data_IF_707629253000
#
_entry.id   IF_707629253000
#
_cell.length_a   1.000
_cell.length_b   1.000
_cell.length_c   1.000
_cell.angle_alpha   90.00
_cell.angle_beta   90.00
_cell.angle_gamma   90.00
#
_symmetry.space_group_name_H-M   'P 1'
#
loop_
_entity.id
_entity.type
_entity.pdbx_description
1 polymer ?
#
# COMPACT_ATOMS: atom_id res chain seq x y z
N UNK A 1 -15.63 15.97 -11.18
CA UNK A 1 -14.25 15.63 -10.11
C UNK A 1 -15.03 13.92 -9.52
N UNK A 2 -14.05 13.95 -8.81
CA UNK A 2 -14.83 12.63 -7.92
C UNK A 2 -15.48 13.58 -6.64
N UNK A 3 -15.95 12.69 -5.75
CA UNK A 3 -16.73 13.26 -4.35
C UNK A 3 -16.25 13.36 -3.33
N UNK A 4 -16.66 14.87 -2.77
CA UNK A 4 -15.91 15.44 -1.57
C UNK A 4 -16.00 14.22 -0.50
N UNK A 5 -15.43 14.43 0.34
CA UNK A 5 -15.50 13.68 1.58
C UNK A 5 -17.21 13.18 2.10
N UNK A 6 -17.27 14.41 2.50
CA UNK A 6 -18.85 13.95 2.72
C UNK A 6 -20.21 13.71 2.24
N UNK A 7 -19.60 14.00 0.53
CA UNK A 7 -20.74 13.49 0.04
C UNK A 7 -20.85 11.89 -0.68
N UNK A 8 -19.24 11.42 -0.41
CA UNK A 8 -18.68 10.15 -0.81
C UNK A 8 -20.23 9.25 0.03
N UNK A 9 -20.84 7.96 -0.64
CA UNK A 9 -21.52 6.84 0.01
C UNK A 9 -20.63 5.87 1.14
N UNK A 10 -20.95 5.20 1.60
CA UNK A 10 -20.55 4.61 2.72
C UNK A 10 -19.53 2.82 2.06
N UNK A 11 -18.55 3.07 2.23
CA UNK A 11 -18.18 2.01 1.77
C UNK A 11 -18.13 0.33 1.99
N UNK A 12 -18.61 0.60 3.23
CA UNK A 12 -18.83 -0.56 3.50
C UNK A 12 -20.51 -1.58 3.77
N UNK A 13 -20.92 -0.39 3.67
CA UNK A 13 -22.58 -1.17 3.20
C UNK A 13 -23.24 -0.21 2.32
N UNK A 14 -24.34 -0.50 1.54
CA UNK A 14 -24.87 0.14 0.59
C UNK A 14 -24.71 -0.68 -1.12
N UNK A 15 -25.22 -0.23 -1.64
CA UNK A 15 -25.35 -0.38 -3.55
C UNK A 15 -24.40 0.58 -3.75
N UNK A 16 -23.94 1.65 -3.18
CA UNK A 16 -23.53 2.67 -4.20
C UNK A 16 -21.63 2.53 -3.64
N UNK A 17 -20.74 2.43 -5.08
CA UNK A 17 -19.19 3.03 -4.72
C UNK A 17 -19.21 4.37 -3.99
N UNK A 18 -17.78 4.52 -3.20
CA UNK A 18 -17.61 5.82 -3.03
C UNK A 18 -17.38 6.74 -4.06
N UNK A 19 -17.10 6.73 -4.85
CA UNK A 19 -17.21 7.92 -5.74
C UNK A 19 -15.56 8.75 -5.77
N UNK A 20 -14.52 7.86 -5.14
CA UNK A 20 -13.39 8.52 -4.56
C UNK A 20 -12.72 9.07 -5.76
N UNK A 21 -11.79 9.90 -5.56
CA UNK A 21 -10.80 10.72 -6.38
C UNK A 21 -9.92 9.80 -6.36
N UNK A 22 -8.25 9.85 -7.46
CA UNK A 22 -7.09 9.65 -7.21
C UNK A 22 -6.76 10.87 -8.19
N UNK A 23 -4.95 11.29 -7.51
CA UNK A 23 -4.61 12.49 -8.31
C UNK A 23 -3.44 11.75 -7.80
N UNK A 24 -2.59 11.43 -8.98
CA UNK A 24 -1.25 11.04 -9.00
C UNK A 24 0.05 11.54 -9.62
N UNK A 25 1.23 12.10 -8.60
CA UNK A 25 2.17 12.62 -9.21
C UNK A 25 3.04 12.47 -9.16
N UNK A 26 4.10 11.97 -10.29
CA UNK A 26 5.70 11.12 -10.62
C UNK A 26 6.46 12.66 -10.77
N UNK A 27 7.28 12.51 -9.99
CA UNK A 27 8.67 13.34 -9.86
C UNK A 27 9.95 12.63 -10.73
N UNK A 28 10.51 13.34 -11.39
CA UNK A 28 11.60 12.56 -11.61
C UNK A 28 13.31 13.77 -10.99
N UNK A 29 13.78 13.19 -10.12
CA UNK A 29 14.30 13.59 -9.24
C UNK A 29 15.99 13.97 -9.42
N UNK A 30 16.24 12.97 -10.60
CA UNK A 30 17.36 13.17 -11.08
C UNK A 30 17.88 14.61 -12.50
N UNK A 31 16.56 14.92 -12.53
CA UNK A 31 16.01 16.23 -13.07
C UNK A 31 16.65 17.42 -12.39
N UNK A 32 16.74 17.51 -11.32
CA UNK A 32 16.75 18.29 -9.85
C UNK A 32 18.57 17.93 -8.93
N UNK A 33 18.60 17.04 -8.88
CA UNK A 33 19.83 16.51 -8.48
C UNK A 33 20.37 14.65 -8.92
N UNK A 34 21.45 14.94 -9.43
CA UNK A 34 21.80 14.09 -10.30
C UNK A 34 22.24 12.07 -9.03
N UNK A 35 22.83 12.86 -7.99
CA UNK A 35 23.52 11.85 -7.35
C UNK A 35 21.87 12.05 -6.45
N UNK A 36 20.53 11.96 -6.57
CA UNK A 36 19.62 12.01 -5.76
C UNK A 36 19.50 10.81 -4.81
N UNK A 37 20.07 9.55 -5.27
CA UNK A 37 19.85 8.02 -4.76
C UNK A 37 20.92 7.97 -3.87
N UNK A 38 22.37 8.13 -3.81
CA UNK A 38 22.93 8.37 -2.90
C UNK A 38 22.45 9.33 -2.26
N UNK A 39 22.13 10.26 -2.09
CA UNK A 39 21.93 11.34 -0.99
C UNK A 39 20.79 10.80 0.34
N UNK A 40 19.85 10.43 -0.50
CA UNK A 40 18.64 9.81 -0.30
C UNK A 40 19.03 8.74 0.95
N UNK A 41 20.00 7.80 0.46
CA UNK A 41 20.72 6.44 1.35
C UNK A 41 21.39 7.17 2.55
N UNK A 42 21.89 7.87 2.32
CA UNK A 42 22.86 8.82 3.28
C UNK A 42 22.16 9.26 4.10
N UNK A 43 21.34 9.63 3.90
CA UNK A 43 20.47 10.50 5.08
C UNK A 43 19.13 9.82 5.63
N UNK A 44 18.57 8.50 4.97
CA UNK A 44 18.15 7.93 6.01
C UNK A 44 18.71 6.76 6.48
N UNK A 45 20.22 6.58 6.46
CA UNK A 45 21.31 6.01 7.33
C UNK A 45 21.62 6.38 8.33
N UNK A 46 21.68 8.03 8.46
CA UNK A 46 21.92 8.78 9.20
C UNK A 46 20.25 8.25 10.38
N UNK A 47 19.24 8.98 9.73
CA UNK A 47 18.33 9.13 10.22
C UNK A 47 17.57 7.67 11.28
N UNK A 48 17.99 6.78 10.73
CA UNK A 48 17.99 5.63 11.24
C UNK A 48 19.10 5.11 12.11
N UNK A 49 20.11 5.37 11.86
CA UNK A 49 21.47 4.90 12.92
C UNK A 49 21.51 5.54 13.95
N UNK A 50 21.52 6.84 13.59
CA UNK A 50 21.98 8.00 14.68
C UNK A 50 20.88 8.26 15.59
N UNK A 51 19.46 8.32 14.90
CA UNK A 51 18.56 9.11 15.43
C UNK A 51 17.28 7.81 15.90
N UNK A 52 17.86 6.84 15.65
CA UNK A 52 16.32 5.49 15.95
C UNK A 52 15.14 5.63 15.39
N UNK A 53 15.00 6.58 14.06
CA UNK A 53 14.14 6.76 13.47
C UNK A 53 13.64 6.20 12.65
N UNK A 54 12.15 5.66 12.75
CA UNK A 54 11.41 4.62 11.69
C UNK A 54 11.14 5.01 10.30
N UNK A 55 12.02 4.38 9.73
CA UNK A 55 11.79 4.52 7.98
C UNK A 55 10.59 4.27 7.22
N UNK A 56 9.87 4.49 6.75
CA UNK A 56 8.61 3.68 6.32
C UNK A 56 8.75 3.07 5.21
N UNK A 57 7.90 2.22 4.81
CA UNK A 57 8.22 1.35 4.19
C UNK A 57 8.67 -0.09 3.84
N UNK A 58 10.20 -0.02 4.66
CA UNK A 58 10.90 -1.22 5.12
C UNK A 58 10.11 -2.50 5.99
N UNK A 59 9.39 -2.34 6.99
CA UNK A 59 8.93 -3.91 7.09
C UNK A 59 7.51 -4.11 6.10
N UNK A 60 6.72 -3.43 5.44
CA UNK A 60 6.16 -3.78 3.90
C UNK A 60 7.12 -4.30 2.99
N UNK A 61 8.06 -3.70 2.74
CA UNK A 61 9.10 -4.28 1.37
C UNK A 61 9.63 -6.03 1.85
N UNK A 62 10.39 -5.92 3.36
CA UNK A 62 10.51 -7.58 4.03
C UNK A 62 9.53 -8.38 4.35
N UNK A 63 7.86 -7.75 3.91
CA UNK A 63 6.79 -8.30 4.19
C UNK A 63 6.92 -9.16 2.83
N UNK A 64 6.68 -8.19 1.70
CA UNK A 64 6.85 -8.39 0.77
C UNK A 64 7.44 -9.64 0.26
N UNK A 65 8.60 -9.15 0.52
CA UNK A 65 9.47 -10.68 -0.10
C UNK A 65 9.81 -11.89 0.51
N UNK A 66 9.14 -11.64 1.95
CA UNK A 66 8.48 -13.33 2.60
C UNK A 66 7.22 -13.75 1.76
N UNK A 67 6.58 -12.88 1.51
CA UNK A 67 5.44 -13.13 0.54
C UNK A 67 5.46 -13.45 -0.48
N UNK A 68 6.34 -13.32 -1.24
CA UNK A 68 6.44 -14.03 -2.52
C UNK A 68 7.38 -15.35 -2.62
N UNK A 69 8.15 -15.03 -1.97
CA UNK A 69 9.25 -16.14 -1.18
C UNK A 69 8.28 -17.55 -0.67
N UNK A 70 7.11 -17.04 0.15
CA UNK A 70 6.59 -18.53 1.61
C UNK A 70 5.25 -18.74 0.86
N UNK A 71 4.68 -17.47 0.30
CA UNK A 71 2.79 -17.58 0.26
C UNK A 71 2.45 -16.40 1.40
N UNK A 72 1.44 -15.88 1.60
CA UNK A 72 0.81 -15.33 2.88
C UNK A 72 0.39 -16.23 3.97
N UNK A 73 0.61 -15.86 5.01
CA UNK A 73 -0.43 -16.12 6.20
C UNK A 73 -1.65 -16.06 6.21
N UNK A 74 -2.39 -16.28 6.14
CA UNK A 74 -4.17 -15.79 6.06
C UNK A 74 -4.84 -17.10 7.49
N UNK A 75 -6.07 -16.15 8.34
CA UNK A 75 -6.36 -16.87 8.83
C UNK A 75 -7.54 -17.78 7.96
N UNK A 76 -7.97 -19.33 8.74
CA UNK A 76 -8.78 -20.03 8.08
C UNK A 76 -10.15 -19.82 7.61
N UNK A 77 -10.74 -18.74 8.48
CA UNK A 77 -12.13 -18.14 8.10
C UNK A 77 -11.82 -17.06 7.08
N UNK A 78 -10.99 -16.47 6.62
CA UNK A 78 -11.02 -15.39 5.93
C UNK A 78 -10.90 -16.23 4.30
N UNK A 79 -10.21 -17.51 4.32
CA UNK A 79 -9.54 -18.35 3.17
C UNK A 79 -10.76 -19.17 2.96
N UNK A 80 -11.42 -19.37 3.82
CA UNK A 80 -13.01 -20.10 3.80
C UNK A 80 -13.95 -19.22 3.29
N UNK A 81 -14.25 -17.87 3.83
CA UNK A 81 -15.07 -16.79 3.65
C UNK A 81 -15.14 -16.45 1.77
N UNK A 82 -13.58 -16.33 1.81
CA UNK A 82 -13.35 -16.41 -0.09
C UNK A 82 -13.90 -17.57 -1.04
N UNK A 83 -13.55 -18.68 -0.11
CA UNK A 83 -13.70 -19.42 -1.43
C UNK A 83 -15.37 -19.98 -1.31
N UNK A 84 -16.08 -19.68 -0.05
CA UNK A 84 -17.13 -19.73 -0.42
C UNK A 84 -18.05 -19.05 -1.28
N UNK A 85 -17.49 -17.52 -1.22
CA UNK A 85 -17.71 -16.25 -2.10
C UNK A 85 -17.73 -16.89 -3.98
N UNK A 86 -16.74 -17.14 -3.65
CA UNK A 86 -16.19 -17.97 -5.21
C UNK A 86 -16.75 -18.80 -5.77
N UNK A 87 -17.29 -19.80 -4.79
CA UNK A 87 -18.11 -20.80 -5.23
C UNK A 87 -19.61 -20.60 -5.95
N UNK A 88 -19.93 -19.68 -5.01
CA UNK A 88 -21.51 -18.74 -5.46
C UNK A 88 -21.49 -18.40 -6.50
N UNK A 89 -20.03 -17.87 -7.47
CA UNK A 89 -20.62 -16.80 -8.90
C UNK A 89 -19.50 -17.81 -9.36
N UNK A 90 -18.84 -19.10 -9.22
CA UNK A 90 -18.08 -20.08 -10.69
C UNK A 90 -19.22 -19.91 -11.65
N UNK A 91 -20.50 -20.43 -11.24
CA UNK A 91 -21.40 -20.64 -12.57
C UNK A 91 -21.88 -20.08 -13.41
#
# INVERSE_FOLDING_TARGET
GANWSLDAPWFTDGPDSPGTGLFVLAVEPKLLEPNFEKRMKDQLDRLRRRYGVHVPGRARAEAAEKAAARGITAPKAVVQRISEFAARYSS
#
